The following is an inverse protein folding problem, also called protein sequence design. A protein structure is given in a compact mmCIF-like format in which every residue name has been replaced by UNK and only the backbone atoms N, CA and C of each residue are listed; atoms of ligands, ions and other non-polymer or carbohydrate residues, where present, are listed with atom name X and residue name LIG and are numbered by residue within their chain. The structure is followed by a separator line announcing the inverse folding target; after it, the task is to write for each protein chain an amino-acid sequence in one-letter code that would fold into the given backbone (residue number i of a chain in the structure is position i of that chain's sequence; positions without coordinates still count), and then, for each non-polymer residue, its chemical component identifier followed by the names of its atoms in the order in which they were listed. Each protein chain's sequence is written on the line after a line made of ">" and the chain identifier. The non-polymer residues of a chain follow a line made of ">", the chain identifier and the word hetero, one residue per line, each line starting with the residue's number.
data_IF_752261394568
#
_entry.id   IF_752261394568
#
_cell.length_a   1.000
_cell.length_b   1.000
_cell.length_c   1.000
_cell.angle_alpha   90.00
_cell.angle_beta   90.00
_cell.angle_gamma   90.00
#
_symmetry.space_group_name_H-M   'P 1'
#
loop_
_entity.id
_entity.type
_entity.pdbx_description
1 polymer ?
#
# COMPACT_ATOMS: atom_id res chain seq x y z
N UNK A 1 10.91 8.77 -14.37
CA UNK A 1 10.22 7.61 -15.40
C UNK A 1 11.15 6.24 -14.52
N UNK A 2 10.78 5.92 -13.24
CA UNK A 2 10.88 4.68 -12.51
C UNK A 2 10.15 3.54 -13.10
N UNK A 3 10.87 2.59 -14.07
CA UNK A 3 10.32 1.76 -14.60
C UNK A 3 10.54 0.21 -13.69
N UNK A 4 9.15 -0.08 -12.88
CA UNK A 4 9.48 -0.92 -12.10
C UNK A 4 7.76 -1.65 -12.57
N UNK A 5 7.99 -3.06 -12.96
CA UNK A 5 7.43 -4.18 -13.95
C UNK A 5 6.30 -4.69 -12.63
N UNK A 6 5.06 -4.27 -12.87
CA UNK A 6 4.06 -4.77 -11.92
C UNK A 6 3.67 -6.40 -11.89
N UNK A 7 4.14 -6.85 -11.12
CA UNK A 7 3.90 -8.24 -10.59
C UNK A 7 3.65 -8.59 -9.36
N UNK A 8 2.09 -8.71 -9.49
CA UNK A 8 0.78 -8.73 -9.30
C UNK A 8 -0.11 -8.12 -7.95
N UNK A 9 -1.15 -7.15 -8.39
CA UNK A 9 -2.34 -6.73 -7.92
C UNK A 9 -2.36 -6.81 -6.33
N UNK A 10 -2.36 -5.61 -6.05
CA UNK A 10 -2.60 -4.81 -5.11
C UNK A 10 -3.70 -3.98 -5.03
N UNK A 11 -5.11 -4.22 -4.43
CA UNK A 11 -6.11 -2.90 -5.06
C UNK A 11 -5.89 -2.25 -3.54
N UNK A 12 -5.70 -0.65 -3.64
CA UNK A 12 -6.43 0.30 -2.63
C UNK A 12 -7.25 0.28 -1.91
N UNK A 13 -7.14 0.19 -0.37
CA UNK A 13 -8.37 -0.14 0.01
C UNK A 13 -9.46 1.10 -0.59
N UNK A 14 -9.10 2.58 -0.40
CA UNK A 14 -9.83 3.36 -0.53
C UNK A 14 -11.02 3.53 -1.73
N UNK A 15 -9.52 3.50 -2.73
CA UNK A 15 -10.56 3.44 -4.30
C UNK A 15 -10.59 2.56 -4.95
N UNK A 16 -10.43 1.39 -4.72
CA UNK A 16 -9.99 -0.54 -5.53
C UNK A 16 -8.84 -0.03 -6.95
N UNK A 17 -8.20 1.46 -6.82
CA UNK A 17 -7.19 1.15 -7.79
C UNK A 17 -6.03 0.33 -7.42
N UNK A 18 -5.10 0.46 -8.57
CA UNK A 18 -3.69 -1.02 -8.61
C UNK A 18 -3.26 -0.07 -7.82
N UNK A 19 -2.38 -0.59 -6.35
CA UNK A 19 -1.27 0.08 -5.55
C UNK A 19 -0.28 -0.77 -5.92
N UNK A 20 0.89 -0.37 -5.46
CA UNK A 20 2.16 -0.77 -5.61
C UNK A 20 2.37 -0.92 -4.33
N UNK A 21 3.31 -2.11 -3.87
CA UNK A 21 4.12 -2.21 -2.58
C UNK A 21 5.84 -1.79 -3.33
N UNK A 22 6.18 -0.98 -2.55
CA UNK A 22 7.84 0.00 -2.72
C UNK A 22 8.83 -0.77 -1.78
N UNK A 23 9.92 -0.87 -1.80
CA UNK A 23 11.03 -1.15 -0.50
C UNK A 23 11.40 0.54 -0.89
N UNK A 24 11.30 0.90 0.54
CA UNK A 24 12.21 1.77 1.21
C UNK A 24 13.72 2.34 0.29
N UNK A 25 13.99 3.08 0.18
CA UNK A 25 15.95 3.16 -0.02
C UNK A 25 16.48 3.29 0.81
N UNK A 26 17.26 2.30 1.04
CA UNK A 26 18.14 2.53 2.31
C UNK A 26 19.34 1.92 2.42
N UNK A 27 20.65 2.13 2.88
CA UNK A 27 22.01 1.64 2.33
C UNK A 27 22.27 0.24 2.69
N UNK A 28 21.47 -0.29 3.47
CA UNK A 28 21.16 -1.92 3.74
C UNK A 28 20.23 -2.37 3.54
N UNK A 29 19.89 -3.61 2.51
CA UNK A 29 18.91 -4.21 2.22
C UNK A 29 18.17 -5.42 3.40
N UNK A 30 18.91 -5.56 4.72
CA UNK A 30 18.40 -6.10 5.59
C UNK A 30 17.72 -5.31 6.54
N UNK A 31 17.71 -4.08 6.67
CA UNK A 31 17.03 -3.09 7.04
C UNK A 31 15.96 -2.48 6.17
N UNK A 32 15.77 -2.67 4.95
CA UNK A 32 15.09 -2.22 4.12
C UNK A 32 13.66 -2.08 4.03
N UNK A 33 12.85 -1.29 5.20
CA UNK A 33 11.54 -0.98 4.63
C UNK A 33 10.35 -1.16 3.60
N UNK A 34 9.51 -1.69 3.88
CA UNK A 34 8.38 -1.92 2.70
C UNK A 34 7.13 -1.13 2.84
N UNK A 35 6.63 -0.38 1.59
CA UNK A 35 5.40 0.50 1.75
C UNK A 35 5.06 -0.23 0.86
N UNK A 36 3.63 0.92 0.57
CA UNK A 36 2.54 0.58 -0.09
C UNK A 36 1.84 2.39 -0.43
N UNK A 37 1.94 2.69 -1.88
CA UNK A 37 0.88 3.92 -2.02
C UNK A 37 -0.35 4.03 -2.96
N UNK A 38 -1.05 4.50 -2.82
CA UNK A 38 -2.18 4.51 -3.89
C UNK A 38 -1.85 5.78 -5.13
N UNK A 39 -1.87 5.29 -6.54
CA UNK A 39 -1.24 6.36 -7.59
C UNK A 39 -2.16 7.42 -7.83
N UNK A 40 -3.61 6.97 -7.34
CA UNK A 40 -4.79 8.08 -7.43
C UNK A 40 -4.54 9.55 -6.60
N UNK A 41 -4.12 10.64 -6.71
CA UNK A 41 -3.94 11.85 -6.50
C UNK A 41 -4.90 12.06 -5.66
N UNK A 42 -5.80 11.64 -5.94
CA UNK A 42 -7.27 12.19 -4.93
C UNK A 42 -7.51 10.62 -3.64
N UNK A 43 -6.59 10.10 -3.44
CA UNK A 43 -6.54 8.83 -2.73
C UNK A 43 -5.37 9.00 -2.04
N UNK A 44 -5.05 9.63 -0.49
CA UNK A 44 -4.93 9.68 -0.19
C UNK A 44 -3.56 8.40 0.91
N UNK A 45 -4.46 7.32 0.25
CA UNK A 45 -4.08 6.14 1.09
C UNK A 45 -2.66 5.65 1.01
N UNK A 46 -1.72 5.43 2.10
CA UNK A 46 -0.61 4.95 2.22
C UNK A 46 -0.12 4.31 3.52
N UNK A 47 0.81 3.44 2.95
CA UNK A 47 1.08 2.40 4.26
C UNK A 47 3.12 2.42 4.40
N UNK A 48 3.73 2.53 5.41
CA UNK A 48 5.39 2.37 5.13
C UNK A 48 5.68 1.77 6.52
N UNK A 49 6.88 1.84 6.27
CA UNK A 49 7.97 1.35 7.53
C UNK A 49 7.43 -0.34 8.03
N UNK A 50 7.21 -1.17 6.93
CA UNK A 50 7.09 -2.71 7.19
C UNK A 50 8.19 -3.39 6.79
N UNK A 51 8.76 -4.28 7.69
CA UNK A 51 9.82 -5.59 7.12
C UNK A 51 10.16 -6.33 6.58
N UNK A 52 8.31 -6.42 6.32
CA UNK A 52 8.69 -7.47 5.04
C UNK A 52 7.46 -7.15 3.67
N UNK A 53 7.43 -7.51 3.02
CA UNK A 53 6.44 -7.07 2.11
C UNK A 53 5.18 -8.40 2.21
N UNK A 54 5.50 -9.07 3.34
CA UNK A 54 4.22 -9.71 3.71
C UNK A 54 3.23 -9.09 4.78
N UNK A 55 3.97 -8.30 5.76
CA UNK A 55 3.69 -7.14 6.52
C UNK A 55 3.03 -6.22 5.59
N UNK A 56 3.39 -5.65 4.94
CA UNK A 56 2.79 -4.66 3.96
C UNK A 56 1.46 -4.93 4.01
N UNK A 57 1.64 -6.45 3.20
CA UNK A 57 0.22 -6.75 2.55
C UNK A 57 -0.77 -7.31 3.71
N UNK A 58 -0.17 -7.30 5.00
CA UNK A 58 -1.18 -7.71 6.34
C UNK A 58 -1.72 -6.25 6.84
N UNK A 59 -0.99 -5.06 6.30
CA UNK A 59 -1.48 -3.88 7.01
C UNK A 59 -2.30 -3.65 6.05
N UNK A 60 -2.31 -3.73 4.86
CA UNK A 60 -3.29 -3.12 3.49
C UNK A 60 -4.39 -3.81 3.85
N UNK A 61 -4.25 -5.12 4.02
CA UNK A 61 -5.77 -5.82 4.44
C UNK A 61 -6.69 -5.34 5.73
N UNK A 62 -5.48 -5.11 7.19
CA UNK A 62 -6.61 -4.56 7.76
C UNK A 62 -6.94 -3.15 7.48
N UNK A 63 -5.98 -2.14 6.94
CA UNK A 63 -6.69 -0.63 6.76
C UNK A 63 -7.92 -1.09 5.49
N UNK A 64 -8.23 -2.00 4.49
CA UNK A 64 -9.40 -1.91 4.09
C UNK A 64 -10.32 -2.27 5.12
N UNK A 65 -10.12 -3.25 6.07
CA UNK A 65 -10.92 -3.85 6.96
C UNK A 65 -11.90 -2.31 8.06
N UNK A 66 -10.48 -1.54 8.61
CA UNK A 66 -10.70 -0.16 9.08
C UNK A 66 -11.71 0.41 8.09
N UNK A 67 -11.32 1.15 7.30
CA UNK A 67 -12.14 1.97 5.82
C UNK A 67 -13.03 1.15 5.61
N UNK A 68 -13.70 0.04 5.53
CA UNK A 68 -14.55 -0.54 4.93
C UNK A 68 -15.99 0.02 6.00
N UNK A 69 -15.59 0.11 7.53
CA UNK A 69 -17.16 0.95 7.90
C UNK A 69 -17.11 2.21 7.86
N UNK A 70 -16.07 3.07 7.41
CA UNK A 70 -16.09 4.52 7.10
C UNK A 70 -16.78 5.03 5.84
N UNK A 71 -16.89 3.80 4.80
CA UNK A 71 -17.67 4.04 3.58
C UNK A 71 -19.38 3.56 4.35
N UNK A 72 -19.86 2.89 5.12
CA UNK A 72 -21.47 2.96 5.30
C UNK A 72 -21.88 4.76 5.69
N UNK A 73 -21.14 5.60 6.23
CA UNK A 73 -21.38 6.76 6.55
C UNK A 73 -21.69 7.67 5.71
N UNK A 74 -21.69 8.08 4.30
CA UNK A 74 -21.91 8.48 3.16
C UNK A 74 -22.84 7.92 2.25
N UNK A 75 -23.80 7.37 2.92
CA UNK A 75 -25.18 7.02 2.16
C UNK A 75 -26.35 7.64 2.50
#
# INVERSE_FOLDING_TARGET
>A
MARYGFLRGWNCPRCDGETEIFYEPGPDPATRRCGWRCPREDCQAIGFGFESRRRARVALREYRERFAHERREYR
#
